data_IF_820134949685
#
_entry.id   IF_820134949685
#
_cell.length_a   1.000
_cell.length_b   1.000
_cell.length_c   1.000
_cell.angle_alpha   90.00
_cell.angle_beta   90.00
_cell.angle_gamma   90.00
#
_symmetry.space_group_name_H-M   'P 1'
#
loop_
_entity.id
_entity.type
_entity.pdbx_description
1 polymer ?
#
# COMPACT_ATOMS: atom_id res chain seq x y z
N UNK A 1 -31.04 8.08 19.65
CA UNK A 1 -29.96 8.71 21.28
C UNK A 1 -30.77 7.94 22.07
N UNK A 2 -31.68 7.82 22.42
CA UNK A 2 -32.36 7.07 23.73
C UNK A 2 -32.45 5.61 23.68
N UNK A 3 -32.56 5.09 22.49
CA UNK A 3 -32.49 3.44 22.36
C UNK A 3 -30.98 3.20 22.74
N UNK A 4 -29.99 3.77 21.55
CA UNK A 4 -28.48 3.52 21.82
C UNK A 4 -28.08 3.84 23.26
N UNK A 5 -28.61 4.80 24.22
CA UNK A 5 -28.31 5.00 25.68
C UNK A 5 -28.83 3.80 26.02
N UNK A 6 -29.69 3.24 26.30
CA UNK A 6 -30.47 2.20 26.92
C UNK A 6 -29.13 1.24 26.54
N UNK A 7 -29.05 0.64 25.66
CA UNK A 7 -28.37 -0.47 24.87
C UNK A 7 -26.68 -0.51 25.75
N UNK A 8 -26.12 0.90 25.52
CA UNK A 8 -24.73 1.24 25.82
C UNK A 8 -24.55 0.68 27.60
N UNK A 9 -26.11 1.17 27.89
CA UNK A 9 -26.42 1.46 29.58
C UNK A 9 -25.78 0.20 30.12
N UNK A 10 -26.59 -0.79 29.55
CA UNK A 10 -27.10 -2.10 29.49
C UNK A 10 -25.62 -3.22 29.54
N UNK A 11 -25.02 -3.07 28.57
CA UNK A 11 -23.63 -3.45 27.95
C UNK A 11 -22.28 -2.43 28.86
N UNK A 12 -23.13 -1.93 30.07
CA UNK A 12 -21.41 -1.08 30.71
C UNK A 12 -20.76 -0.30 30.00
N UNK A 13 -21.33 0.24 29.21
CA UNK A 13 -20.48 1.38 28.03
C UNK A 13 -20.40 2.92 29.26
N UNK A 14 -19.49 2.92 29.36
CA UNK A 14 -19.62 4.59 30.34
C UNK A 14 -18.79 5.81 28.79
N UNK A 15 -18.23 5.17 28.02
CA UNK A 15 -17.98 6.32 26.91
C UNK A 15 -18.05 5.68 25.86
N UNK A 16 -19.30 6.31 24.85
CA UNK A 16 -19.18 6.38 23.07
C UNK A 16 -20.01 7.38 22.86
N UNK A 17 -20.28 7.43 21.22
CA UNK A 17 -20.60 8.47 20.33
C UNK A 17 -21.14 8.00 19.26
N UNK A 18 -22.13 8.44 18.79
CA UNK A 18 -23.07 7.98 17.46
C UNK A 18 -22.34 8.35 16.29
N UNK A 19 -22.71 7.86 15.12
CA UNK A 19 -21.66 8.32 13.90
C UNK A 19 -22.95 7.88 12.70
N UNK A 20 -23.36 8.51 11.96
CA UNK A 20 -23.98 8.66 11.03
C UNK A 20 -23.00 8.35 9.51
N UNK A 21 -22.97 7.53 8.64
CA UNK A 21 -22.63 6.53 7.38
C UNK A 21 -23.62 6.91 6.38
N UNK A 22 -23.44 7.79 5.67
CA UNK A 22 -23.78 7.78 4.47
C UNK A 22 -22.93 8.34 2.84
N UNK A 23 -23.88 7.52 1.62
CA UNK A 23 -23.35 8.19 0.61
C UNK A 23 -23.75 8.80 -0.09
N UNK A 24 -23.19 9.99 -0.43
CA UNK A 24 -23.85 10.84 -1.00
C UNK A 24 -22.60 11.52 -2.21
N UNK A 25 -23.56 12.16 -3.46
CA UNK A 25 -22.64 12.81 -5.02
C UNK A 25 -22.32 14.46 -4.28
N UNK A 26 -21.28 14.32 -4.50
CA UNK A 26 -20.26 16.14 -4.58
C UNK A 26 -19.89 16.00 -6.27
N UNK A 27 -20.46 17.73 -6.48
CA UNK A 27 -20.18 17.75 -7.91
C UNK A 27 -19.54 19.11 -7.68
N UNK A 28 -18.44 19.62 -8.50
CA UNK A 28 -17.86 20.81 -8.87
C UNK A 28 -17.67 21.21 -10.45
N UNK A 29 -18.35 21.81 -10.75
CA UNK A 29 -18.41 22.03 -12.40
C UNK A 29 -18.72 20.97 -12.85
N UNK A 30 -18.06 20.21 -13.99
CA UNK A 30 -18.60 19.23 -14.33
C UNK A 30 -18.21 17.82 -13.91
N UNK A 31 -17.48 17.99 -12.89
CA UNK A 31 -16.83 16.61 -11.76
C UNK A 31 -17.74 16.48 -11.12
N UNK A 32 -17.97 15.30 -11.35
CA UNK A 32 -19.17 14.25 -10.04
C UNK A 32 -18.32 13.26 -9.22
N UNK A 33 -18.51 13.18 -8.21
CA UNK A 33 -17.61 12.08 -7.46
C UNK A 33 -18.94 11.58 -6.29
N UNK A 34 -18.37 10.24 -5.69
CA UNK A 34 -19.27 10.09 -5.32
C UNK A 34 -18.22 9.90 -3.38
N UNK A 35 -19.30 10.25 -2.83
CA UNK A 35 -19.04 10.66 -1.06
C UNK A 35 -19.23 9.46 -0.14
N UNK A 36 -18.52 8.96 1.10
CA UNK A 36 -18.85 8.39 1.95
C UNK A 36 -18.68 9.57 2.87
N UNK A 37 -20.31 10.14 3.43
CA UNK A 37 -20.01 10.84 4.61
C UNK A 37 -20.20 10.68 6.06
N UNK A 38 -19.18 10.56 7.01
CA UNK A 38 -19.05 10.21 7.99
C UNK A 38 -19.79 11.61 9.13
N UNK A 39 -21.07 11.71 9.47
CA UNK A 39 -21.17 12.52 11.12
C UNK A 39 -20.55 12.11 11.92
N UNK A 40 -19.73 12.98 13.06
CA UNK A 40 -19.05 12.94 13.91
C UNK A 40 -19.37 13.88 15.03
N UNK A 41 -19.07 13.46 16.34
CA UNK A 41 -19.80 14.65 17.32
C UNK A 41 -17.79 15.41 17.11
N UNK A 42 -18.11 16.96 17.15
CA UNK A 42 -17.06 17.42 17.22
C UNK A 42 -16.22 17.43 18.55
N UNK A 43 -17.17 17.23 19.37
CA UNK A 43 -16.27 17.26 21.13
C UNK A 43 -15.81 15.80 21.29
N UNK A 44 -16.04 14.78 20.35
CA UNK A 44 -15.12 13.89 20.42
C UNK A 44 -13.67 13.79 20.30
N UNK A 45 -12.82 13.79 21.49
CA UNK A 45 -11.30 13.61 21.15
C UNK A 45 -10.59 12.23 21.54
N UNK A 46 -11.12 11.41 21.28
CA UNK A 46 -10.30 10.19 20.93
C UNK A 46 -10.22 9.51 19.63
N UNK A 47 -11.43 9.94 19.12
CA UNK A 47 -11.49 9.81 17.43
C UNK A 47 -11.52 10.50 16.65
N UNK A 48 -10.01 11.09 16.02
CA UNK A 48 -8.75 11.88 15.98
C UNK A 48 -8.41 11.43 14.09
N UNK A 49 -8.52 12.66 13.28
CA UNK A 49 -7.81 12.49 12.28
C UNK A 49 -6.72 12.80 11.86
N UNK A 50 -5.60 12.77 10.69
CA UNK A 50 -4.86 13.54 10.78
C UNK A 50 -4.63 14.57 9.76
N UNK A 51 -5.01 15.81 10.03
CA UNK A 51 -5.13 16.78 9.21
C UNK A 51 -3.85 17.25 8.18
N UNK A 52 -3.99 16.95 6.81
CA UNK A 52 -2.60 17.53 5.94
C UNK A 52 -3.08 19.25 6.16
N UNK A 53 -4.49 19.75 6.08
CA UNK A 53 -4.43 20.87 5.86
C UNK A 53 -5.72 21.68 6.68
N UNK A 54 -5.72 22.72 7.11
CA UNK A 54 -7.22 23.19 7.43
C UNK A 54 -7.36 23.48 8.92
N UNK A 55 -9.19 22.81 9.36
CA UNK A 55 -9.14 22.58 10.85
C UNK A 55 -9.99 21.18 10.28
N UNK A 56 -10.06 20.69 11.83
CA UNK A 56 -11.47 19.83 12.04
C UNK A 56 -12.44 20.20 12.09
N UNK A 57 -14.00 19.91 12.31
CA UNK A 57 -14.97 19.92 12.20
C UNK A 57 -15.06 20.72 13.78
N UNK A 58 -16.09 21.41 13.56
CA UNK A 58 -16.40 22.08 14.84
C UNK A 58 -18.01 22.59 14.85
N UNK A 59 -18.36 22.54 16.41
CA UNK A 59 -19.95 22.95 16.42
C UNK A 59 -20.23 23.82 16.11
N UNK A 60 -19.03 25.05 15.68
CA UNK A 60 -19.20 26.58 15.54
C UNK A 60 -19.28 26.76 14.18
N UNK A 61 -19.13 25.69 13.25
CA UNK A 61 -19.78 25.27 11.51
C UNK A 61 -20.24 24.41 11.82
N UNK A 62 -21.47 24.11 10.95
CA UNK A 62 -22.20 23.05 11.54
C UNK A 62 -21.97 22.10 10.16
N UNK A 63 -21.98 23.14 9.13
CA UNK A 63 -22.08 22.80 7.49
C UNK A 63 -20.40 22.44 7.28
N UNK A 64 -19.71 22.50 7.70
CA UNK A 64 -18.36 22.61 7.99
C UNK A 64 -18.15 21.04 7.55
N UNK A 65 -17.10 20.36 6.56
CA UNK A 65 -16.73 19.24 6.36
C UNK A 65 -15.36 19.11 6.11
N UNK A 66 -14.35 18.15 6.61
CA UNK A 66 -13.04 17.65 6.04
C UNK A 66 -13.45 16.56 4.74
N UNK A 67 -12.07 16.72 4.41
CA UNK A 67 -12.58 16.04 2.97
C UNK A 67 -10.87 15.23 2.96
N UNK A 68 -11.08 14.01 1.96
CA UNK A 68 -9.99 13.07 2.16
C UNK A 68 -9.19 13.87 0.98
N UNK A 69 -8.03 14.08 1.28
CA UNK A 69 -6.88 14.72 0.14
C UNK A 69 -6.88 14.05 -1.70
N UNK A 70 -6.56 13.26 -2.10
CA UNK A 70 -7.16 12.49 -3.29
C UNK A 70 -8.52 13.37 -3.75
N UNK A 71 -9.41 13.55 -3.01
CA UNK A 71 -11.01 13.46 -3.28
C UNK A 71 -10.98 15.33 -3.43
N UNK A 72 -9.75 15.97 -2.65
CA UNK A 72 -10.49 17.32 -2.79
C UNK A 72 -9.49 17.66 -3.92
N UNK A 73 -8.30 16.77 -3.92
CA UNK A 73 -7.54 17.37 -5.55
C UNK A 73 -7.79 17.02 -6.61
N UNK A 74 -9.15 16.19 -6.63
CA UNK A 74 -10.14 15.69 -8.28
C UNK A 74 -10.70 16.69 -8.20
N UNK A 75 -11.53 16.91 -7.37
CA UNK A 75 -13.12 18.10 -7.35
C UNK A 75 -12.51 19.62 -7.34
N UNK A 76 -10.49 19.99 -7.43
CA UNK A 76 -9.75 20.88 -6.94
C UNK A 76 -10.05 21.67 -6.21
N UNK A 77 -10.45 21.72 -4.93
CA UNK A 77 -10.96 22.46 -3.80
C UNK A 77 -10.25 22.69 -2.61
N UNK A 78 -10.18 23.54 -2.08
CA UNK A 78 -9.44 23.89 -1.39
C UNK A 78 -9.69 24.24 0.43
N UNK A 79 -9.54 24.27 1.66
CA UNK A 79 -9.86 25.05 2.58
C UNK A 79 -10.39 26.09 2.57
N UNK A 80 -11.76 26.32 2.77
CA UNK A 80 -12.82 27.97 2.41
C UNK A 80 -13.49 27.27 1.37
N UNK A 81 -13.45 26.67 0.21
CA UNK A 81 -14.14 26.28 -0.64
C UNK A 81 -15.56 25.95 -0.18
N UNK A 82 -16.56 26.18 -1.46
CA UNK A 82 -18.02 25.59 -0.84
C UNK A 82 -18.38 24.52 -1.96
N UNK A 83 -19.07 23.08 -1.81
CA UNK A 83 -19.59 22.06 -2.11
C UNK A 83 -20.99 21.94 -2.32
N UNK A 84 -21.41 21.51 -3.57
CA UNK A 84 -22.62 21.25 -3.41
C UNK A 84 -22.65 19.71 -3.16
N UNK A 85 -23.16 18.67 -2.41
CA UNK A 85 -23.65 17.53 -2.24
C UNK A 85 -24.59 17.34 -2.16
N UNK A 86 -24.89 16.51 -3.32
CA UNK A 86 -26.41 15.82 -3.61
C UNK A 86 -26.74 14.73 -2.65
N UNK A 87 -27.64 14.43 -1.57
CA UNK A 87 -28.19 12.99 -0.96
C UNK A 87 -29.55 12.99 -1.52
N UNK A 88 -30.05 11.73 -1.55
CA UNK A 88 -31.30 11.48 -1.41
C UNK A 88 -31.28 12.12 -2.75
N UNK A 89 -31.41 12.69 -3.74
CA UNK A 89 -31.97 13.87 -4.60
C UNK A 89 -32.10 15.41 -4.48
N UNK A 90 -31.67 15.44 -2.58
CA UNK A 90 -31.46 16.71 -2.58
C UNK A 90 -30.16 17.94 -2.15
N UNK A 91 -30.06 18.61 -2.42
CA UNK A 91 -29.03 19.46 -2.71
C UNK A 91 -28.51 20.09 -1.21
N UNK A 92 -27.36 19.99 -0.60
CA UNK A 92 -26.92 20.54 0.20
C UNK A 92 -25.55 21.10 0.19
N UNK A 93 -25.28 22.43 0.70
CA UNK A 93 -24.11 23.13 0.58
C UNK A 93 -23.49 22.57 1.69
N UNK A 94 -21.92 22.35 1.22
CA UNK A 94 -20.90 22.27 2.55
C UNK A 94 -19.94 23.48 2.63
N UNK A 95 -19.22 23.93 3.09
CA UNK A 95 -18.08 23.75 3.43
C UNK A 95 -16.63 23.38 3.62
N UNK A 96 -15.66 23.56 2.88
CA UNK A 96 -14.48 22.81 2.75
C UNK A 96 -13.61 23.22 3.90
N UNK A 97 -13.88 22.81 5.53
CA UNK A 97 -12.74 23.40 6.23
C UNK A 97 -11.27 22.77 6.24
N UNK A 98 -11.29 21.73 6.27
CA UNK A 98 -10.16 20.73 5.93
C UNK A 98 -10.00 19.57 5.04
N UNK A 99 -8.46 19.53 4.65
CA UNK A 99 -8.11 18.40 4.06
C UNK A 99 -7.52 17.52 5.32
N UNK A 100 -8.01 16.06 5.06
CA UNK A 100 -7.41 14.88 5.91
C UNK A 100 -6.09 14.13 4.89
N UNK A 101 -5.56 13.11 5.89
CA UNK A 101 -5.03 12.03 5.20
C UNK A 101 -6.24 10.67 5.73
N UNK A 102 -6.42 9.90 4.42
CA UNK A 102 -7.41 8.83 4.52
C UNK A 102 -6.84 7.66 4.02
N UNK A 103 -7.35 6.34 4.37
CA UNK A 103 -6.83 5.71 3.69
C UNK A 103 -7.74 4.71 2.88
N UNK A 104 -9.05 5.51 2.96
CA UNK A 104 -10.51 5.37 2.58
C UNK A 104 -11.10 6.39 0.85
N UNK A 105 -10.97 6.51 0.19
CA UNK A 105 -11.02 7.55 -0.79
C UNK A 105 -12.28 7.63 -1.49
N UNK A 106 -12.70 9.14 -1.05
CA UNK A 106 -13.89 9.49 -1.28
C UNK A 106 -14.51 9.81 0.49
N UNK A 107 -13.67 9.71 1.49
CA UNK A 107 -14.30 9.77 2.43
C UNK A 107 -14.29 11.47 3.17
N UNK A 108 -15.78 11.72 3.74
CA UNK A 108 -15.81 12.86 4.09
C UNK A 108 -16.49 12.82 5.26
N UNK A 109 -15.51 13.58 6.20
CA UNK A 109 -16.10 13.81 7.84
C UNK A 109 -16.49 15.21 7.90
N UNK A 110 -18.09 15.06 8.71
CA UNK A 110 -18.49 16.26 8.77
C UNK A 110 -19.60 16.00 10.41
N UNK A 111 -20.05 17.30 10.53
CA UNK A 111 -20.85 16.82 11.82
C UNK A 111 -21.62 15.92 11.85
N UNK A 112 -22.42 16.08 12.87
CA UNK A 112 -23.76 14.56 12.88
C UNK A 112 -24.73 15.44 12.26
N UNK A 113 -24.96 16.61 12.85
CA UNK A 113 -25.95 17.65 12.10
C UNK A 113 -26.03 17.55 10.59
N UNK A 114 -25.18 17.83 9.97
CA UNK A 114 -24.81 17.98 8.32
C UNK A 114 -25.53 16.31 8.10
N UNK A 115 -24.47 15.47 8.51
CA UNK A 115 -25.22 14.44 7.91
C UNK A 115 -26.29 13.63 8.14
N UNK A 116 -27.19 13.78 9.16
CA UNK A 116 -28.42 13.49 9.37
C UNK A 116 -29.63 14.20 8.98
N UNK A 117 -29.06 15.89 8.26
CA UNK A 117 -29.50 16.47 7.24
C UNK A 117 -29.73 15.97 5.69
N UNK A 118 -28.78 15.07 5.64
CA UNK A 118 -28.21 14.43 4.25
C UNK A 118 -29.02 13.10 3.94
N UNK A 119 -29.33 12.55 5.17
CA UNK A 119 -30.48 11.29 5.58
C UNK A 119 -31.60 11.34 5.56
N UNK A 120 -32.15 12.13 6.31
CA UNK A 120 -33.49 13.12 6.38
C UNK A 120 -33.95 12.23 7.65
N UNK A 121 -32.93 11.72 8.29
CA UNK A 121 -33.63 11.06 9.66
C UNK A 121 -32.80 11.00 10.65
N UNK A 122 -32.65 11.13 11.87
CA UNK A 122 -32.13 11.15 12.38
C UNK A 122 -31.67 9.56 13.49
N UNK A 123 -31.89 8.93 12.73
CA UNK A 123 -30.99 7.22 12.83
C UNK A 123 -29.52 7.16 12.90
N UNK A 124 -28.91 6.61 13.42
CA UNK A 124 -26.84 6.08 14.05
C UNK A 124 -27.26 5.35 13.32
N UNK A 125 -26.33 5.19 11.72
CA UNK A 125 -25.65 4.21 11.41
C UNK A 125 -24.50 3.16 12.24
N UNK A 126 -24.73 3.93 13.83
CA UNK A 126 -23.83 2.70 14.21
C UNK A 126 -23.34 4.02 15.27
N UNK A 127 -22.17 3.00 16.62
CA UNK A 127 -21.70 3.62 17.39
C UNK A 127 -20.57 3.30 18.07
N UNK A 128 -19.47 4.48 18.09
CA UNK A 128 -17.89 4.31 18.74
C UNK A 128 -18.20 3.79 20.11
N UNK A 129 -17.46 3.05 20.47
CA UNK A 129 -17.33 2.50 21.96
C UNK A 129 -16.16 2.70 22.14
N UNK A 130 -15.78 3.33 23.81
CA UNK A 130 -14.55 3.80 24.03
C UNK A 130 -14.41 2.07 25.06
N UNK A 131 -13.64 1.11 25.25
CA UNK A 131 -13.56 0.14 26.05
C UNK A 131 -12.29 0.28 26.91
N UNK A 132 -11.85 -0.33 28.02
CA UNK A 132 -10.88 -0.23 28.67
C UNK A 132 -10.43 -1.31 28.11
N UNK A 133 -8.79 -1.69 28.13
CA UNK A 133 -8.15 -2.35 27.46
C UNK A 133 -8.18 -3.74 27.40
N UNK A 134 -8.67 -4.33 28.94
CA UNK A 134 -8.76 -5.53 28.72
C UNK A 134 -10.18 -5.89 28.94
N UNK A 135 -11.12 -4.83 28.52
CA UNK A 135 -12.67 -5.43 28.46
C UNK A 135 -12.97 -5.22 26.92
N UNK A 136 -12.04 -5.02 25.89
CA UNK A 136 -12.50 -4.54 24.65
C UNK A 136 -13.31 -6.13 24.13
N UNK A 137 -13.26 -7.18 24.34
CA UNK A 137 -13.44 -8.37 23.78
C UNK A 137 -14.47 -8.86 24.65
N UNK A 138 -14.82 -9.03 25.97
CA UNK A 138 -15.84 -8.96 26.53
C UNK A 138 -16.78 -7.78 26.31
N UNK A 139 -17.00 -6.69 25.97
CA UNK A 139 -17.54 -5.24 25.38
C UNK A 139 -18.02 -5.76 24.53
N UNK A 140 -17.09 -6.42 23.37
CA UNK A 140 -17.96 -6.57 22.00
C UNK A 140 -18.68 -7.84 21.93
N UNK A 141 -18.32 -8.86 22.83
CA UNK A 141 -19.19 -9.63 22.92
C UNK A 141 -20.56 -9.76 23.57
N UNK A 142 -20.77 -9.19 24.37
CA UNK A 142 -22.16 -7.89 25.46
C UNK A 142 -22.65 -7.35 24.56
N UNK A 143 -21.83 -6.61 23.45
CA UNK A 143 -22.82 -5.57 22.36
C UNK A 143 -23.12 -6.59 21.63
N UNK A 144 -22.42 -7.39 21.12
CA UNK A 144 -22.89 -8.34 20.17
C UNK A 144 -24.32 -9.80 20.40
N UNK A 145 -24.20 -9.86 21.66
CA UNK A 145 -25.60 -10.26 22.02
C UNK A 145 -26.81 -9.22 22.35
N UNK A 146 -26.42 -8.34 22.41
CA UNK A 146 -27.83 -7.69 22.17
C UNK A 146 -28.57 -7.48 20.78
N UNK A 147 -30.15 -7.75 21.40
CA UNK A 147 -31.19 -7.17 20.21
C UNK A 147 -30.85 -5.82 19.11
N UNK A 148 -30.83 -5.66 18.34
CA UNK A 148 -30.53 -4.22 17.81
C UNK A 148 -29.48 -4.25 17.21
N UNK A 149 -28.19 -4.76 18.36
CA UNK A 149 -26.67 -4.83 17.34
C UNK A 149 -26.60 -6.01 16.42
N UNK A 150 -26.20 -5.38 14.70
CA UNK A 150 -25.62 -5.91 13.88
C UNK A 150 -24.44 -6.82 13.77
N UNK A 151 -23.65 -5.86 14.50
CA UNK A 151 -22.13 -6.37 14.06
C UNK A 151 -21.53 -5.39 15.36
N UNK A 152 -20.71 -5.70 16.54
CA UNK A 152 -19.82 -5.21 16.98
C UNK A 152 -18.34 -5.48 16.90
N UNK A 153 -17.42 -4.75 16.56
CA UNK A 153 -15.90 -5.02 16.01
C UNK A 153 -15.20 -4.35 16.94
N UNK A 154 -14.08 -5.09 16.99
CA UNK A 154 -13.02 -4.30 17.79
C UNK A 154 -12.15 -3.96 16.87
N UNK A 155 -11.42 -2.51 17.12
CA UNK A 155 -10.16 -1.96 16.46
C UNK A 155 -9.38 -3.12 15.83
N UNK A 156 -8.44 -4.11 16.65
CA UNK A 156 -7.88 -5.11 16.22
C UNK A 156 -8.23 -5.81 15.54
N UNK A 157 -9.85 -6.44 15.63
CA UNK A 157 -10.26 -7.24 14.61
C UNK A 157 -10.52 -6.62 13.19
N UNK A 158 -11.15 -5.36 13.03
CA UNK A 158 -11.05 -5.01 11.88
C UNK A 158 -9.68 -4.95 11.28
N UNK A 159 -8.75 -4.54 12.05
CA UNK A 159 -7.07 -4.49 11.67
C UNK A 159 -6.75 -5.33 11.16
N UNK A 160 -7.26 -6.62 11.83
CA UNK A 160 -7.13 -8.27 11.17
C UNK A 160 -7.02 -8.14 10.15
N UNK A 161 -8.98 -8.07 9.71
CA UNK A 161 -9.97 -8.13 8.74
C UNK A 161 -9.04 -7.46 7.08
N UNK A 162 -8.46 -6.30 7.63
CA UNK A 162 -7.91 -5.64 6.41
C UNK A 162 -6.38 -6.32 6.00
N UNK A 163 -5.87 -6.85 7.22
CA UNK A 163 -4.50 -7.32 6.75
C UNK A 163 -5.11 -8.65 6.67
N UNK A 164 -5.55 -9.71 6.69
CA UNK A 164 -6.49 -11.02 6.29
C UNK A 164 -6.63 -10.75 4.86
N UNK A 165 -7.51 -9.71 3.91
CA UNK A 165 -7.70 -8.93 2.79
C UNK A 165 -6.15 -8.80 1.94
N UNK A 166 -5.27 -7.85 2.75
CA UNK A 166 -4.48 -7.62 1.77
C UNK A 166 -3.46 -8.88 1.87
N UNK A 167 -2.75 -9.80 2.80
CA UNK A 167 -2.19 -11.27 2.58
C UNK A 167 -2.27 -11.57 0.97
N UNK A 168 -3.51 -11.50 0.90
CA UNK A 168 -3.38 -11.99 -0.70
C UNK A 168 -3.30 -11.33 -1.83
N UNK A 169 -2.97 -10.37 -2.07
CA UNK A 169 -2.54 -8.82 -2.49
C UNK A 169 -1.16 -9.28 -2.59
N UNK A 170 -0.08 -9.56 -1.40
CA UNK A 170 0.90 -9.28 -0.74
C UNK A 170 1.15 -10.93 -1.32
N UNK A 171 0.24 -12.02 -1.24
CA UNK A 171 1.44 -13.40 -1.44
C UNK A 171 1.45 -13.20 -3.47
N UNK A 172 0.20 -12.69 -4.23
CA UNK A 172 0.40 -12.32 -5.28
C UNK A 172 1.93 -11.75 -5.88
N UNK A 173 1.76 -10.54 -4.95
CA UNK A 173 3.41 -9.87 -5.50
C UNK A 173 4.48 -10.67 -5.55
N UNK A 174 4.18 -10.93 -3.76
CA UNK A 174 5.73 -11.91 -3.44
C UNK A 174 5.67 -12.84 -4.95
N UNK A 175 5.15 -13.48 -5.48
CA UNK A 175 4.92 -14.34 -6.16
C UNK A 175 5.25 -13.86 -8.13
N UNK A 176 4.89 -12.60 -8.04
CA UNK A 176 5.29 -11.64 -9.02
C UNK A 176 6.74 -11.75 -9.24
N UNK A 177 7.47 -10.98 -8.01
CA UNK A 177 8.67 -10.91 -7.85
C UNK A 177 9.85 -11.92 -7.87
N UNK A 178 9.05 -13.05 -7.03
CA UNK A 178 9.76 -14.38 -7.46
C UNK A 178 10.15 -14.89 -8.60
N UNK A 179 9.12 -14.67 -9.45
CA UNK A 179 8.93 -14.73 -10.81
C UNK A 179 9.81 -14.07 -11.61
N UNK A 180 9.86 -12.80 -11.62
CA UNK A 180 10.91 -11.97 -12.05
C UNK A 180 12.37 -12.62 -11.89
N UNK A 181 12.81 -12.65 -10.38
CA UNK A 181 13.61 -12.58 -9.95
C UNK A 181 14.26 -14.36 -10.72
N UNK A 182 13.41 -14.71 -10.90
CA UNK A 182 13.74 -16.25 -12.18
C UNK A 182 14.03 -16.45 -13.51
N UNK A 183 13.16 -15.12 -13.80
CA UNK A 183 13.45 -14.79 -14.96
C UNK A 183 14.85 -14.30 -15.38
N UNK A 184 15.40 -13.34 -14.67
CA UNK A 184 15.78 -12.22 -14.91
C UNK A 184 17.51 -13.57 -14.49
N UNK A 185 17.20 -14.10 -13.57
CA UNK A 185 18.61 -15.29 -13.04
C UNK A 185 19.05 -15.67 -14.75
N UNK A 186 17.87 -16.22 -15.22
CA UNK A 186 17.78 -17.34 -16.61
C UNK A 186 18.35 -16.36 -17.42
N UNK A 187 17.91 -15.24 -17.79
CA UNK A 187 18.51 -14.03 -18.64
C UNK A 187 20.02 -14.05 -18.40
N UNK A 188 20.43 -13.84 -17.04
CA UNK A 188 21.73 -13.11 -17.14
C UNK A 188 22.54 -14.82 -17.14
N UNK A 189 22.00 -15.65 -16.71
CA UNK A 189 22.67 -17.18 -17.06
C UNK A 189 22.44 -17.49 -18.67
N UNK A 190 22.14 -17.02 -19.31
CA UNK A 190 21.97 -17.48 -20.87
C UNK A 190 23.03 -15.95 -21.63
N UNK A 191 22.83 -15.10 -21.07
CA UNK A 191 23.81 -14.04 -21.76
C UNK A 191 25.31 -13.90 -21.13
N UNK A 192 25.43 -14.52 -20.18
CA UNK A 192 27.06 -14.86 -19.66
C UNK A 192 27.37 -16.42 -20.48
N UNK A 193 26.77 -17.28 -20.28
CA UNK A 193 26.82 -18.49 -21.18
C UNK A 193 27.32 -18.56 -22.47
N UNK A 194 26.56 -17.40 -23.65
CA UNK A 194 26.88 -17.02 -24.68
C UNK A 194 28.16 -16.05 -24.30
N UNK A 195 28.84 -15.55 -23.81
CA UNK A 195 29.80 -14.53 -23.61
C UNK A 195 30.96 -15.30 -23.15
N UNK A 196 30.75 -16.23 -22.31
CA UNK A 196 31.58 -17.17 -22.11
C UNK A 196 31.93 -18.32 -23.33
N UNK A 197 30.81 -19.01 -24.21
CA UNK A 197 30.98 -19.49 -25.06
C UNK A 197 31.82 -19.04 -26.37
N UNK A 198 31.76 -17.75 -26.55
CA UNK A 198 32.46 -16.72 -27.75
C UNK A 198 34.13 -16.60 -26.99
N UNK A 199 34.34 -16.45 -25.93
CA UNK A 199 35.20 -16.61 -25.66
C UNK A 199 36.33 -17.57 -24.83
N UNK A 200 35.68 -18.65 -25.39
CA UNK A 200 36.35 -20.04 -25.03
C UNK A 200 37.59 -20.45 -25.28
N UNK A 201 38.06 -19.44 -26.29
CA UNK A 201 39.68 -19.75 -27.36
C UNK A 201 40.38 -19.14 -26.41
N UNK A 202 40.26 -17.40 -26.13
CA UNK A 202 40.48 -16.82 -24.93
C UNK A 202 41.24 -17.45 -23.74
N UNK A 203 40.39 -17.82 -23.03
CA UNK A 203 40.48 -18.77 -21.57
C UNK A 203 41.34 -19.59 -22.42
N UNK A 204 41.19 -20.71 -22.73
CA UNK A 204 41.98 -21.76 -23.19
C UNK A 204 43.51 -21.21 -23.32
N UNK A 205 43.64 -20.28 -24.29
CA UNK A 205 44.90 -19.90 -24.35
C UNK A 205 45.45 -18.99 -23.21
N UNK A 206 44.62 -18.74 -21.86
CA UNK A 206 45.25 -18.32 -20.85
C UNK A 206 45.06 -19.46 -19.93
N UNK A 207 45.05 -20.21 -20.18
CA UNK A 207 45.23 -21.61 -19.23
C UNK A 207 46.47 -22.24 -19.24
N UNK A 208 47.17 -21.82 -20.75
CA UNK A 208 48.17 -22.73 -21.61
C UNK A 208 49.08 -21.20 -21.51
N UNK A 209 48.95 -20.45 -20.99
CA UNK A 209 50.11 -19.47 -20.27
C UNK A 209 50.05 -19.41 -19.08
N UNK A 210 49.43 -20.89 -18.37
CA UNK A 210 49.71 -20.81 -17.05
C UNK A 210 49.00 -20.07 -15.63
N UNK A 211 48.00 -19.75 -16.29
CA UNK A 211 46.95 -18.79 -15.56
C UNK A 211 46.19 -19.57 -14.88
N UNK A 212 46.15 -19.61 -12.88
CA UNK A 212 45.40 -20.65 -12.13
C UNK A 212 44.00 -20.63 -12.30
N UNK A 213 42.88 -21.51 -12.45
CA UNK A 213 41.97 -21.50 -12.93
C UNK A 213 41.01 -20.82 -12.16
N UNK A 214 41.51 -19.75 -10.83
CA UNK A 214 41.42 -19.26 -9.84
C UNK A 214 41.37 -17.68 -10.43
N UNK A 215 41.90 -17.39 -11.29
CA UNK A 215 42.12 -15.99 -11.61
C UNK A 215 41.42 -15.85 -12.65
N UNK A 216 40.97 -17.11 -13.62
CA UNK A 216 39.55 -16.91 -14.90
C UNK A 216 38.08 -16.79 -14.48
N UNK A 217 38.47 -17.39 -13.04
CA UNK A 217 37.07 -17.56 -12.34
C UNK A 217 37.23 -16.13 -11.46
N UNK A 218 37.67 -15.21 -11.14
CA UNK A 218 37.38 -13.70 -10.70
C UNK A 218 36.92 -13.08 -11.82
N UNK A 219 37.50 -13.36 -12.93
CA UNK A 219 37.68 -12.30 -14.04
C UNK A 219 35.89 -12.65 -14.47
N UNK A 220 35.49 -13.47 -14.75
CA UNK A 220 34.23 -14.01 -15.07
C UNK A 220 33.26 -13.75 -14.12
N UNK A 221 33.71 -13.47 -12.69
CA UNK A 221 32.60 -12.85 -11.49
C UNK A 221 32.40 -11.47 -11.74
N UNK A 222 33.74 -11.04 -12.03
CA UNK A 222 34.03 -9.38 -11.83
C UNK A 222 33.03 -9.21 -13.24
N UNK A 223 33.28 -9.47 -14.59
CA UNK A 223 32.40 -8.69 -15.14
C UNK A 223 30.84 -9.46 -15.51
N UNK A 224 30.88 -10.28 -14.72
CA UNK A 224 29.42 -10.60 -14.21
C UNK A 224 28.78 -9.77 -13.21
N UNK A 225 29.60 -9.68 -12.19
CA UNK A 225 29.38 -7.87 -11.22
C UNK A 225 29.66 -6.66 -11.72
N UNK A 226 30.24 -6.44 -12.33
CA UNK A 226 30.01 -5.20 -13.00
C UNK A 226 28.67 -4.64 -14.57
N UNK A 227 28.26 -6.00 -14.84
CA UNK A 227 27.36 -5.99 -15.66
C UNK A 227 26.00 -5.42 -15.03
N UNK A 228 26.25 -6.56 -13.70
CA UNK A 228 24.96 -6.47 -12.82
C UNK A 228 24.87 -5.23 -12.32
N UNK A 229 26.28 -4.67 -12.08
CA UNK A 229 25.87 -3.71 -11.36
C UNK A 229 25.22 -2.24 -12.34
N UNK A 230 25.59 -2.35 -13.23
CA UNK A 230 25.20 -0.84 -15.04
C UNK A 230 23.65 -1.64 -14.74
N UNK A 231 23.09 -2.78 -14.70
CA UNK A 231 22.28 -3.16 -14.85
C UNK A 231 21.34 -2.27 -13.82
N UNK A 232 21.30 -2.46 -12.64
CA UNK A 232 21.01 -1.80 -11.19
C UNK A 232 20.69 -0.78 -10.96
N UNK A 233 21.85 0.48 -11.70
CA UNK A 233 21.86 1.92 -11.89
C UNK A 233 20.75 2.20 -12.91
N UNK A 234 20.73 1.39 -13.98
CA UNK A 234 19.51 1.76 -15.26
C UNK A 234 18.01 1.08 -14.47
N UNK A 235 18.07 0.03 -14.15
CA UNK A 235 16.57 -0.23 -13.27
C UNK A 235 16.04 0.58 -12.45
N UNK A 236 17.27 1.28 -12.06
CA UNK A 236 16.63 2.58 -10.54
C UNK A 236 15.79 3.47 -10.70
N UNK A 237 15.90 4.17 -11.94
CA UNK A 237 15.34 5.22 -12.48
C UNK A 237 13.97 4.72 -12.78
N UNK A 238 13.85 3.50 -13.57
CA UNK A 238 12.97 3.26 -14.91
C UNK A 238 11.90 2.49 -13.55
N UNK A 239 12.28 1.71 -12.36
CA UNK A 239 11.78 1.65 -11.44
C UNK A 239 10.88 2.38 -10.87
N UNK A 240 11.75 3.92 -10.09
CA UNK A 240 11.25 4.62 -9.92
C UNK A 240 10.25 5.31 -10.64
N UNK A 241 10.12 5.47 -11.97
CA UNK A 241 9.42 6.03 -13.09
C UNK A 241 7.84 5.62 -13.10
N UNK A 242 8.12 3.82 -13.43
CA UNK A 242 7.27 3.31 -12.85
C UNK A 242 6.12 2.82 -11.63
N UNK A 243 7.10 3.24 -10.75
CA UNK A 243 5.85 3.25 -9.51
C UNK A 243 5.72 4.88 -9.37
N UNK A 244 5.80 5.58 -9.85
CA UNK A 244 5.25 7.17 -9.90
C UNK A 244 4.02 7.01 -10.66
N UNK A 245 4.27 6.57 -12.21
CA UNK A 245 3.18 6.32 -12.87
C UNK A 245 1.50 5.68 -12.05
N UNK A 246 2.19 4.46 -11.52
CA UNK A 246 1.43 3.43 -11.50
C UNK A 246 0.52 4.10 -9.74
N UNK A 247 1.51 4.91 -9.22
CA UNK A 247 1.04 5.69 -8.11
C UNK A 247 -0.34 6.65 -8.74
N UNK A 248 -0.14 7.41 -9.23
CA UNK A 248 -0.65 8.67 -10.00
C UNK A 248 -1.80 7.86 -10.39
N UNK A 249 -1.67 6.33 -11.10
CA UNK A 249 -3.01 6.16 -11.81
C UNK A 249 -4.15 5.02 -10.80
N UNK A 250 -3.55 4.44 -9.44
CA UNK A 250 -4.11 3.68 -8.63
C UNK A 250 -4.47 4.76 -7.66
N UNK A 251 -3.46 6.16 -6.85
CA UNK A 251 -4.03 6.97 -6.91
C UNK A 251 -5.15 7.30 -6.67
N UNK A 252 -5.46 7.50 -7.78
CA UNK A 252 -6.40 8.41 -8.85
C UNK A 252 -7.94 7.22 -8.82
N UNK A 253 -8.01 6.05 -8.68
CA UNK A 253 -8.40 4.56 -8.50
C UNK A 253 -9.34 4.43 -7.43
N UNK A 254 -8.68 4.09 -6.48
CA UNK A 254 -8.82 3.23 -5.44
C UNK A 254 -8.40 3.74 -4.15
N UNK A 255 -7.29 4.17 -3.59
CA UNK A 255 -6.61 4.44 -2.66
C UNK A 255 -5.57 5.50 -2.61
N UNK A 256 -5.95 6.43 -1.93
CA UNK A 256 -4.55 7.33 -1.57
C UNK A 256 -3.31 6.74 -0.63
N UNK A 257 -2.91 5.87 -1.18
CA UNK A 257 -1.52 5.71 -1.24
C UNK A 257 -0.30 6.52 -0.85
N UNK A 258 0.13 7.27 0.36
CA UNK A 258 1.19 8.31 0.50
C UNK A 258 2.52 7.50 0.38
N UNK A 259 2.95 6.87 -1.09
CA UNK A 259 3.74 6.42 -1.27
C UNK A 259 5.21 7.29 -0.95
N UNK A 260 5.28 7.74 0.26
CA UNK A 260 6.93 8.07 0.97
C UNK A 260 7.73 7.20 -0.29
N UNK A 261 8.25 7.31 -1.16
CA UNK A 261 9.87 6.71 -1.61
C UNK A 261 10.41 6.93 -0.30
N UNK A 262 10.41 6.12 0.33
CA UNK A 262 11.43 5.60 1.09
C UNK A 262 12.42 4.85 0.67
N UNK A 263 14.09 5.43 0.67
CA UNK A 263 15.15 4.62 0.43
C UNK A 263 15.42 3.46 0.80
N UNK A 264 14.52 2.97 2.05
CA UNK A 264 14.20 1.56 2.69
C UNK A 264 13.97 0.06 1.87
N UNK A 265 13.17 0.03 0.53
CA UNK A 265 12.97 -0.74 -0.40
C UNK A 265 13.52 -0.76 -1.20
N UNK A 266 14.56 0.11 -1.58
CA UNK A 266 15.50 0.58 -2.28
C UNK A 266 16.84 -0.34 -2.15
N UNK A 267 16.88 -0.18 -0.97
CA UNK A 267 18.23 -0.65 -0.12
C UNK A 267 18.08 -2.46 0.22
N UNK A 268 16.47 -2.76 0.15
CA UNK A 268 15.78 -3.94 0.71
C UNK A 268 16.34 -4.55 -1.01
N UNK A 269 15.99 -4.52 -2.07
CA UNK A 269 16.20 -4.76 -2.83
C UNK A 269 17.44 -4.72 -4.11
N UNK A 270 18.32 -3.83 -3.97
CA UNK A 270 19.80 -3.47 -4.42
C UNK A 270 20.41 -4.49 -3.41
N UNK A 271 20.75 -4.38 -2.38
CA UNK A 271 21.56 -5.64 -1.42
C UNK A 271 21.49 -7.08 -1.80
N UNK A 272 20.22 -7.98 -2.08
CA UNK A 272 20.41 -8.60 -2.69
C UNK A 272 20.33 -9.13 -3.65
N UNK A 273 20.32 -8.14 -5.02
CA UNK A 273 20.96 -8.63 -6.38
C UNK A 273 22.21 -8.15 -6.72
N UNK A 274 22.97 -7.20 -5.67
CA UNK A 274 24.11 -7.45 -5.50
C UNK A 274 25.06 -8.50 -4.77
N UNK A 275 24.47 -9.24 -4.46
CA UNK A 275 24.76 -10.38 -4.06
C UNK A 275 24.47 -11.65 -4.48
N UNK A 276 23.39 -11.81 -5.26
CA UNK A 276 22.40 -13.12 -6.52
C UNK A 276 23.20 -12.80 -7.29
N UNK A 277 23.67 -11.72 -8.17
CA UNK A 277 24.38 -12.31 -9.52
C UNK A 277 25.63 -12.20 -9.45
N UNK A 278 26.81 -12.12 -8.73
CA UNK A 278 27.70 -13.03 -8.37
C UNK A 278 28.07 -14.21 -8.34
N UNK A 279 26.81 -14.56 -7.83
CA UNK A 279 26.27 -16.22 -6.48
C UNK A 279 26.05 -16.69 -8.06
N UNK A 280 25.24 -16.51 -9.06
CA UNK A 280 24.74 -16.38 -9.76
C UNK A 280 25.74 -16.90 -11.10
N UNK A 281 26.87 -16.22 -11.11
CA UNK A 281 27.79 -17.11 -12.12
C UNK A 281 28.59 -17.45 -11.78
N UNK A 282 28.97 -18.07 -10.67
CA UNK A 282 29.57 -19.10 -9.84
C UNK A 282 29.35 -20.35 -10.43
N UNK A 283 28.12 -21.18 -10.74
CA UNK A 283 28.11 -22.06 -11.36
C UNK A 283 28.48 -22.28 -12.58
N UNK A 284 28.30 -21.21 -13.41
CA UNK A 284 28.27 -21.55 -14.76
C UNK A 284 30.11 -20.72 -15.04
N UNK A 285 30.86 -20.12 -14.12
CA UNK A 285 32.20 -19.84 -14.51
C UNK A 285 32.87 -21.38 -13.90
N UNK A 286 32.16 -22.14 -13.10
CA UNK A 286 32.77 -24.04 -12.61
C UNK A 286 32.38 -24.32 -14.46
N UNK A 287 31.28 -24.23 -14.48
CA UNK A 287 30.98 -24.98 -15.78
C UNK A 287 31.87 -24.84 -17.14
N UNK A 288 32.27 -24.23 -17.16
CA UNK A 288 33.42 -23.24 -18.29
C UNK A 288 34.39 -24.11 -17.98
N UNK A 289 35.47 -24.24 -17.26
CA UNK A 289 36.50 -24.27 -16.44
C UNK A 289 36.67 -26.01 -16.82
N UNK A 290 35.39 -27.20 -16.11
CA UNK A 290 35.39 -28.06 -16.59
C UNK A 290 35.10 -28.45 -17.93
N UNK A 291 34.67 -27.44 -18.42
CA UNK A 291 34.65 -28.02 -20.42
C UNK A 291 35.43 -27.41 -20.96
N UNK A 292 36.78 -26.58 -20.16
CA UNK A 292 38.21 -26.52 -21.29
C UNK A 292 39.09 -27.28 -20.88
N UNK A 293 38.64 -28.57 -19.33
CA UNK A 293 39.86 -28.98 -19.02
C UNK A 293 40.44 -29.91 -19.95
N UNK A 294 41.23 -30.14 -20.92
CA UNK A 294 41.72 -31.35 -21.66
C UNK A 294 41.56 -32.48 -21.94
N UNK A 295 42.03 -32.62 -19.56
CA UNK A 295 41.65 -34.09 -19.21
C UNK A 295 40.49 -34.67 -19.16
N UNK A 296 39.28 -33.84 -19.52
CA UNK A 296 37.84 -34.20 -19.66
C UNK A 296 37.65 -35.03 -20.92
N UNK A 297 38.26 -34.81 -22.01
CA UNK A 297 37.84 -35.19 -23.19
C UNK A 297 38.31 -36.31 -23.75
N UNK A 298 39.53 -36.72 -22.63
CA UNK A 298 39.99 -38.38 -23.09
C UNK A 298 38.99 -39.46 -22.35
N UNK A 299 37.84 -39.14 -21.54
CA UNK A 299 37.54 -40.30 -20.61
C UNK A 299 36.18 -40.24 -21.01
N UNK A 300 35.61 -39.11 -22.03
CA UNK A 300 34.31 -39.37 -22.81
C UNK A 300 34.53 -40.20 -24.32
N UNK A 301 35.30 -40.74 -24.92
CA UNK A 301 34.98 -41.65 -25.50
C UNK A 301 35.57 -43.31 -24.91
N UNK A 302 34.23 -43.73 -24.56
CA UNK A 302 34.41 -45.09 -23.80
C UNK A 302 33.06 -45.50 -23.99
#
# INVERSE_FOLDING_TARGET
KAQAAALMGEAGVSEWTPIIKTVAQAANGSVIENLMVGGFDPQNTWHKVTLVEGSDISDSDPDGVVMEAGLAHRLALEPGDVLTVNAAGTKHEARVVGIMSSALPGEVRSTLDFASSLTGSDLFSGVLVKASPGAIASTADALNSESGVQQALSKDEIVKLIVASSSQITALLWLGALTSIAVALLFVGACLGYTILERRREYSLLSLLGFRNGAIRCTVVMEASLLGLAGIVIAFPVAWLVSRLLNERISDAWFNIDTQLSAQPFLVTFLPGLVLLPLAALPLAQWVLRASDPGNRERGIG
#
